data_IF_989421030471
#
_entry.id   IF_989421030471
#
_cell.length_a   1.000
_cell.length_b   1.000
_cell.length_c   1.000
_cell.angle_alpha   90.00
_cell.angle_beta   90.00
_cell.angle_gamma   90.00
#
_symmetry.space_group_name_H-M   'P 1'
#
loop_
_entity.id
_entity.type
_entity.pdbx_description
1 polymer ?
#
# COMPACT_ATOMS: atom_id res chain seq x y z
N UNK A 1 10.24 -3.21 -22.03
CA UNK A 1 10.11 -3.03 -19.60
C UNK A 1 9.08 -4.05 -19.48
N UNK A 2 9.22 -4.96 -18.62
CA UNK A 2 8.34 -5.75 -18.02
C UNK A 2 7.49 -4.85 -16.93
N UNK A 3 6.04 -4.20 -17.31
CA UNK A 3 5.45 -3.71 -16.19
C UNK A 3 5.27 -4.62 -15.04
N UNK A 4 5.08 -4.20 -14.08
CA UNK A 4 4.90 -5.21 -12.87
C UNK A 4 3.39 -4.93 -12.65
N UNK A 5 2.90 -4.06 -12.44
CA UNK A 5 1.55 -3.70 -13.32
C UNK A 5 0.95 -2.87 -14.16
N UNK A 6 -0.34 -2.97 -15.24
CA UNK A 6 -0.64 -2.15 -16.09
C UNK A 6 -1.81 -2.11 -16.18
N UNK A 7 -2.32 -0.76 -16.21
CA UNK A 7 -3.65 -0.80 -16.46
C UNK A 7 -3.96 0.34 -17.80
N UNK A 8 -4.95 0.31 -18.47
CA UNK A 8 -5.54 0.32 -19.51
C UNK A 8 -7.24 0.64 -19.65
N UNK A 9 -6.75 1.72 -19.88
CA UNK A 9 -8.39 2.21 -20.16
C UNK A 9 -9.55 1.68 -19.30
N UNK A 10 -8.79 2.08 -17.92
CA UNK A 10 -9.53 1.98 -16.50
C UNK A 10 -10.76 3.02 -16.77
N UNK A 11 -12.05 2.64 -16.03
CA UNK A 11 -13.34 3.43 -15.63
C UNK A 11 -13.55 3.01 -14.32
N UNK A 12 -13.77 4.04 -13.69
CA UNK A 12 -14.79 3.61 -12.18
C UNK A 12 -15.52 4.45 -12.56
N UNK A 13 -16.66 3.86 -11.79
CA UNK A 13 -17.98 4.71 -11.10
C UNK A 13 -18.73 4.21 -9.84
N UNK A 14 -19.10 5.28 -9.04
CA UNK A 14 -19.95 4.47 -7.65
C UNK A 14 -21.02 4.76 -8.50
N UNK A 15 -22.48 4.44 -8.19
CA UNK A 15 -23.94 4.28 -8.01
C UNK A 15 -24.03 4.80 -7.09
N UNK A 16 -24.92 6.12 -7.25
CA UNK A 16 -25.65 6.69 -5.68
C UNK A 16 -26.84 6.30 -5.48
N UNK A 17 -27.80 6.51 -4.58
CA UNK A 17 -28.62 6.54 -4.19
C UNK A 17 -29.45 7.86 -5.37
N UNK A 18 -31.06 7.10 -5.73
CA UNK A 18 -31.23 8.12 -7.07
C UNK A 18 -30.77 8.03 -8.01
N UNK A 19 -30.35 7.04 -9.12
CA UNK A 19 -29.90 7.01 -10.61
C UNK A 19 -28.78 7.93 -10.73
N UNK A 20 -27.90 8.41 -9.61
CA UNK A 20 -26.85 9.41 -9.96
C UNK A 20 -25.38 8.33 -10.36
N UNK A 21 -24.52 8.44 -10.94
CA UNK A 21 -23.68 8.39 -10.82
C UNK A 21 -22.21 8.83 -10.25
N UNK A 22 -20.89 8.61 -9.61
CA UNK A 22 -20.20 9.14 -9.43
C UNK A 22 -19.09 8.51 -10.29
N UNK A 23 -18.80 9.11 -11.24
CA UNK A 23 -17.34 9.38 -11.97
C UNK A 23 -16.47 9.56 -11.50
N UNK A 24 -15.17 8.43 -10.83
CA UNK A 24 -14.06 8.49 -10.47
C UNK A 24 -13.03 8.72 -11.42
N UNK A 25 -13.05 7.93 -12.31
CA UNK A 25 -12.18 8.07 -13.57
C UNK A 25 -12.11 7.27 -14.52
N UNK A 26 -12.21 7.86 -15.88
CA UNK A 26 -12.38 7.11 -16.88
C UNK A 26 -11.10 7.76 -18.25
N UNK A 27 -10.98 6.60 -19.06
CA UNK A 27 -9.64 6.48 -19.49
C UNK A 27 -8.02 6.41 -18.87
N UNK A 28 -8.11 5.89 -17.56
CA UNK A 28 -7.22 6.08 -16.98
C UNK A 28 -6.30 4.81 -17.50
N UNK A 29 -4.78 5.20 -17.24
CA UNK A 29 -3.65 4.55 -18.42
C UNK A 29 -2.73 4.78 -17.26
N UNK A 30 -2.07 3.74 -16.61
CA UNK A 30 -0.92 3.33 -15.48
C UNK A 30 -0.12 2.30 -15.64
N UNK A 31 1.12 2.43 -15.40
CA UNK A 31 1.51 1.07 -15.31
C UNK A 31 2.82 1.34 -14.19
N UNK A 32 3.11 0.21 -13.17
CA UNK A 32 4.07 0.36 -12.58
C UNK A 32 5.16 -0.66 -13.01
N UNK A 33 6.30 0.16 -12.96
CA UNK A 33 7.83 -0.65 -13.04
C UNK A 33 8.24 -1.65 -11.71
N UNK A 34 8.61 -2.98 -12.23
CA UNK A 34 9.17 -3.78 -11.26
C UNK A 34 10.35 -3.23 -10.04
N UNK A 35 10.53 -2.83 -8.94
CA UNK A 35 11.51 -2.83 -8.19
C UNK A 35 11.40 -1.33 -8.38
N UNK A 36 10.67 -0.19 -8.39
CA UNK A 36 10.44 1.34 -8.85
C UNK A 36 9.43 1.51 -7.52
N UNK A 37 9.97 3.11 -7.72
CA UNK A 37 8.92 3.76 -6.20
C UNK A 37 8.47 4.81 -6.94
N UNK A 38 7.14 4.97 -6.91
CA UNK A 38 6.18 5.72 -7.74
C UNK A 38 5.18 6.41 -6.50
N UNK A 39 4.81 7.83 -6.68
CA UNK A 39 4.34 8.31 -6.21
C UNK A 39 3.24 8.97 -6.72
N UNK A 40 2.18 9.42 -6.10
CA UNK A 40 0.71 9.86 -6.37
C UNK A 40 -0.24 10.92 -5.85
N UNK A 41 0.32 12.37 -6.41
CA UNK A 41 -0.33 13.71 -5.90
C UNK A 41 -1.74 13.77 -6.76
N UNK A 42 -2.77 14.55 -5.30
CA UNK A 42 -4.02 15.07 -6.28
C UNK A 42 -4.95 15.74 -5.13
N UNK A 43 -5.52 16.67 -4.88
CA UNK A 43 -6.57 16.82 -4.22
C UNK A 43 -7.39 16.01 -3.15
N UNK A 44 -7.89 15.75 -2.32
CA UNK A 44 -8.38 15.01 -1.45
C UNK A 44 -9.74 15.04 -2.40
N UNK A 45 -10.16 13.18 -1.99
CA UNK A 45 -11.79 13.16 -2.89
C UNK A 45 -11.60 12.89 -4.43
N UNK A 46 -10.31 12.93 -5.32
CA UNK A 46 -10.11 12.64 -6.60
C UNK A 46 -9.94 11.25 -7.13
N UNK A 47 -9.85 10.75 -6.02
CA UNK A 47 -10.00 9.38 -6.05
C UNK A 47 -8.84 8.48 -6.00
N UNK A 48 -7.68 8.69 -5.50
CA UNK A 48 -6.01 8.35 -5.12
C UNK A 48 -6.86 6.75 -3.91
N UNK A 49 -7.25 6.81 -3.18
CA UNK A 49 -7.93 5.63 -2.23
C UNK A 49 -8.37 4.45 -2.93
N UNK A 50 -9.57 5.11 -4.04
CA UNK A 50 -10.01 3.99 -5.10
C UNK A 50 -9.17 3.71 -5.85
N UNK A 51 -7.92 4.13 -6.86
CA UNK A 51 -7.11 3.56 -7.25
C UNK A 51 -6.63 2.79 -6.31
N UNK A 52 -5.54 3.00 -5.34
CA UNK A 52 -5.37 1.70 -4.11
C UNK A 52 -5.52 0.75 -4.02
N UNK A 53 -7.42 0.64 -3.68
CA UNK A 53 -8.33 -0.26 -3.55
C UNK A 53 -8.16 -1.06 -4.98
N UNK A 54 -8.16 -0.73 -6.08
CA UNK A 54 -8.07 -1.48 -7.29
C UNK A 54 -7.11 -2.37 -7.55
N UNK A 55 -5.89 -1.19 -7.29
CA UNK A 55 -4.34 -2.19 -7.71
C UNK A 55 -4.21 -3.16 -6.72
N UNK A 56 -4.89 -2.49 -5.43
CA UNK A 56 -4.56 -3.83 -3.77
C UNK A 56 -5.62 -4.78 -3.97
N UNK A 57 -6.42 -5.41 -5.26
CA UNK A 57 -7.06 -6.29 -5.56
C UNK A 57 -8.37 -6.07 -4.94
N UNK A 58 -8.88 -5.28 -4.00
CA UNK A 58 -9.84 -4.93 -3.25
C UNK A 58 -11.08 -4.58 -3.86
N UNK A 59 -11.08 -4.03 -4.50
CA UNK A 59 -12.22 -3.65 -5.32
C UNK A 59 -12.14 -4.12 -7.07
N UNK A 60 -12.49 -4.81 -7.57
CA UNK A 60 -13.46 -5.64 -8.94
C UNK A 60 -13.80 -4.95 -9.91
N UNK A 61 -14.77 -3.92 -9.45
CA UNK A 61 -16.16 -3.48 -10.08
C UNK A 61 -15.38 -2.06 -10.74
N UNK A 62 -14.77 -2.28 -12.16
CA UNK A 62 -14.36 -1.53 -12.93
C UNK A 62 -14.50 -2.06 -14.19
N UNK A 63 -13.83 -1.04 -15.31
CA UNK A 63 -14.22 -1.41 -16.58
C UNK A 63 -12.95 -0.65 -16.86
N UNK A 64 -12.58 -1.58 -18.18
CA UNK A 64 -11.47 -1.43 -18.72
C UNK A 64 -10.24 -2.91 -18.41
N UNK A 65 -9.36 -2.75 -18.44
CA UNK A 65 -8.39 -3.95 -18.41
C UNK A 65 -7.11 -3.57 -17.22
N UNK A 66 -6.48 -4.44 -16.15
CA UNK A 66 -5.78 -4.55 -15.07
C UNK A 66 -5.14 -5.70 -15.34
N UNK A 67 -3.83 -5.79 -15.86
CA UNK A 67 -3.14 -6.78 -15.72
C UNK A 67 -1.86 -6.83 -14.73
N UNK A 68 -1.92 -7.88 -13.56
CA UNK A 68 -1.00 -8.20 -12.64
C UNK A 68 0.19 -8.85 -13.08
N UNK A 69 1.67 -8.71 -12.88
CA UNK A 69 2.51 -9.68 -13.64
C UNK A 69 1.83 -9.88 -15.18
N UNK A 70 2.06 -9.05 -15.78
CA UNK A 70 0.82 -9.99 -17.24
C UNK A 70 0.00 -10.32 -17.31
N UNK A 71 -0.75 -10.77 -16.29
CA UNK A 71 -2.19 -11.37 -16.20
C UNK A 71 -2.89 -10.92 -15.86
N UNK A 72 -4.34 -10.50 -16.72
CA UNK A 72 -5.50 -10.12 -16.56
C UNK A 72 -6.18 -10.24 -14.92
N UNK A 73 -6.79 -9.41 -14.49
CA UNK A 73 -7.15 -10.26 -13.12
C UNK A 73 -8.77 -10.04 -13.24
N UNK A 74 -9.56 -9.91 -14.26
CA UNK A 74 -10.56 -10.48 -14.46
C UNK A 74 -10.93 -12.09 -15.17
N UNK A 75 -9.79 -12.55 -14.90
CA UNK A 75 -9.27 -13.83 -15.76
C UNK A 75 -9.03 -14.87 -14.21
N UNK A 76 -8.78 -13.82 -12.97
CA UNK A 76 -8.46 -14.97 -11.90
C UNK A 76 -9.42 -15.05 -10.77
N UNK A 77 -10.18 -15.87 -10.09
CA UNK A 77 -10.64 -16.22 -9.47
C UNK A 77 -10.67 -15.87 -7.74
N UNK A 78 -11.46 -14.67 -7.48
CA UNK A 78 -11.85 -14.15 -6.03
C UNK A 78 -10.94 -15.20 -5.16
N UNK A 79 -10.41 -16.50 -4.93
CA UNK A 79 -10.12 -17.18 -4.02
C UNK A 79 -8.11 -16.94 -4.58
N UNK A 80 -8.10 -17.00 -5.58
CA UNK A 80 -6.53 -16.80 -6.45
C UNK A 80 -6.71 -14.98 -5.84
N UNK A 81 -7.15 -13.83 -6.33
CA UNK A 81 -7.07 -12.69 -6.10
C UNK A 81 -6.31 -12.95 -4.43
N UNK A 82 -7.21 -12.89 -3.46
CA UNK A 82 -6.98 -13.19 -2.22
C UNK A 82 -6.10 -13.75 -1.88
N UNK A 83 -5.01 -15.18 -2.40
CA UNK A 83 -4.03 -15.29 -2.52
C UNK A 83 -2.83 -14.71 -2.65
N UNK A 84 -2.80 -13.61 -4.10
CA UNK A 84 -2.21 -13.11 -4.43
C UNK A 84 -1.82 -11.70 -3.77
N UNK A 85 -2.90 -11.05 -3.37
CA UNK A 85 -3.02 -9.95 -2.13
C UNK A 85 -1.88 -10.33 -0.67
N UNK A 86 -2.42 -11.26 -0.27
CA UNK A 86 -1.51 -11.95 1.02
C UNK A 86 -0.21 -11.76 0.82
N UNK A 87 0.04 -12.57 -0.15
CA UNK A 87 1.65 -13.23 -0.94
C UNK A 87 2.71 -11.95 -1.15
N UNK A 88 1.40 -11.22 -2.40
CA UNK A 88 2.58 -10.13 -2.86
C UNK A 88 2.05 -8.99 -3.14
N UNK A 89 1.23 -8.21 -1.87
CA UNK A 89 1.28 -7.07 -1.25
C UNK A 89 0.97 -6.47 -0.48
N UNK A 90 1.91 -5.72 0.19
CA UNK A 90 1.75 -5.41 1.29
C UNK A 90 0.72 -3.77 1.35
N UNK A 91 -0.28 -3.61 2.56
CA UNK A 91 -0.69 -2.30 2.87
C UNK A 91 -0.34 -1.10 3.84
N UNK A 92 0.13 -0.09 3.60
CA UNK A 92 -0.14 0.82 4.31
C UNK A 92 -1.30 1.90 4.57
N UNK A 93 -1.44 1.98 5.13
CA UNK A 93 -2.88 2.83 5.09
C UNK A 93 -2.98 4.41 6.46
N UNK A 94 -3.66 5.29 5.64
CA UNK A 94 -3.35 6.53 6.75
C UNK A 94 -3.92 6.55 8.46
N UNK A 95 -4.67 6.09 8.90
CA UNK A 95 -5.04 4.99 10.29
C UNK A 95 -4.26 4.02 10.71
N UNK A 96 -3.24 4.07 10.27
CA UNK A 96 -2.22 2.44 10.86
C UNK A 96 -3.04 1.25 10.50
N UNK A 97 -4.45 1.28 10.99
CA UNK A 97 -5.22 -0.36 10.77
C UNK A 97 -4.96 -1.26 11.54
N UNK A 98 -4.33 -0.95 12.61
CA UNK A 98 -3.67 -1.73 13.90
C UNK A 98 -5.04 -2.65 14.35
N UNK A 99 -5.19 -3.62 14.56
CA UNK A 99 -6.11 -4.20 15.60
C UNK A 99 -5.86 -4.08 16.93
N UNK A 100 -6.65 -3.25 17.50
CA UNK A 100 -6.62 -2.16 18.83
C UNK A 100 -6.04 -3.45 20.15
N UNK A 101 -7.00 -4.66 20.06
CA UNK A 101 -7.07 -5.62 21.09
C UNK A 101 -5.70 -6.92 20.56
N UNK A 102 -5.07 -6.36 19.80
CA UNK A 102 -3.74 -7.20 19.78
C UNK A 102 -2.63 -6.41 19.85
N UNK A 103 -1.52 -7.33 20.25
CA UNK A 103 0.11 -6.35 20.65
C UNK A 103 0.39 -6.13 19.04
N UNK A 104 1.57 -5.80 19.13
CA UNK A 104 2.34 -5.22 17.86
C UNK A 104 3.02 -6.17 17.31
N UNK A 105 3.28 -7.38 18.02
CA UNK A 105 4.05 -8.44 17.38
C UNK A 105 2.61 -9.11 16.50
N UNK A 106 1.78 -9.43 17.50
CA UNK A 106 0.49 -10.09 16.98
C UNK A 106 -0.32 -9.38 15.72
N UNK A 107 -0.12 -8.55 15.78
CA UNK A 107 -0.77 -7.45 14.23
C UNK A 107 0.58 -7.48 13.21
N UNK A 108 1.64 -7.47 13.43
CA UNK A 108 2.60 -8.41 12.44
C UNK A 108 2.55 -9.58 11.89
N UNK A 109 2.43 -10.68 12.77
CA UNK A 109 2.64 -11.78 12.36
C UNK A 109 1.30 -12.11 11.78
N UNK A 110 0.01 -11.55 12.10
CA UNK A 110 -1.50 -11.83 11.39
C UNK A 110 -1.31 -12.52 9.98
N UNK A 111 -0.68 -11.49 9.09
CA UNK A 111 -0.54 -11.71 7.92
C UNK A 111 -0.40 -13.17 7.35
N UNK A 112 0.86 -13.41 7.45
CA UNK A 112 1.45 -14.36 7.69
C UNK A 112 1.24 -15.62 8.36
N UNK A 113 0.31 -15.97 9.23
CA UNK A 113 -0.54 -16.84 9.94
C UNK A 113 -1.62 -17.10 8.69
N UNK A 114 -2.22 -16.28 8.60
CA UNK A 114 -3.81 -16.25 7.04
C UNK A 114 -2.62 -16.90 5.75
N UNK A 115 -1.18 -16.91 5.68
CA UNK A 115 -0.80 -17.29 4.43
C UNK A 115 -0.13 -18.73 4.96
N UNK A 116 -0.66 -19.00 5.90
CA UNK A 116 -0.68 -20.78 6.24
C UNK A 116 1.06 -20.81 6.81
N UNK A 117 1.65 -19.81 7.07
CA UNK A 117 3.23 -20.37 7.18
C UNK A 117 3.16 -20.51 8.96
N UNK A 118 3.86 -21.36 9.28
CA UNK A 118 4.55 -21.84 10.64
C UNK A 118 4.73 -20.78 11.61
N UNK A 119 3.76 -20.86 12.82
CA UNK A 119 4.11 -19.49 13.59
C UNK A 119 5.22 -19.20 13.88
N UNK A 120 6.51 -20.15 14.14
CA UNK A 120 7.46 -19.72 15.19
C UNK A 120 8.37 -19.23 13.56
N UNK A 121 8.41 -19.43 12.48
CA UNK A 121 9.33 -18.74 11.41
C UNK A 121 8.63 -17.04 11.25
N UNK A 122 7.44 -17.01 11.58
CA UNK A 122 6.50 -16.08 11.13
C UNK A 122 6.90 -14.81 12.44
N UNK A 123 7.17 -15.39 13.57
CA UNK A 123 7.64 -14.68 15.11
C UNK A 123 8.71 -14.30 14.73
N UNK A 124 9.86 -15.25 14.18
CA UNK A 124 10.81 -15.18 14.19
C UNK A 124 11.20 -13.55 12.81
N UNK A 125 10.53 -13.85 11.73
CA UNK A 125 10.45 -12.81 11.03
C UNK A 125 9.86 -11.41 11.58
N UNK A 126 8.82 -11.55 12.25
CA UNK A 126 8.37 -10.51 12.77
C UNK A 126 9.14 -9.24 14.00
N UNK A 127 10.16 -10.62 14.48
CA UNK A 127 10.95 -9.84 15.30
C UNK A 127 12.01 -9.19 14.48
N UNK A 128 12.76 -9.49 13.68
CA UNK A 128 13.82 -8.96 12.58
C UNK A 128 13.15 -8.23 11.96
N UNK A 129 12.08 -7.76 11.46
CA UNK A 129 11.49 -6.19 10.85
C UNK A 129 11.57 -5.66 12.36
N UNK A 130 10.42 -6.37 13.77
CA UNK A 130 10.57 -5.17 14.51
C UNK A 130 11.77 -4.42 14.98
N UNK A 131 12.59 -5.32 14.71
CA UNK A 131 14.31 -4.75 15.41
C UNK A 131 15.12 -3.58 14.27
N UNK A 132 14.71 -4.10 12.85
CA UNK A 132 14.78 -2.87 11.48
C UNK A 132 14.24 -1.74 12.04
N UNK A 133 12.71 -1.80 12.32
CA UNK A 133 12.17 -0.40 12.42
C UNK A 133 12.24 0.00 14.23
N UNK A 134 13.40 -0.55 14.70
CA UNK A 134 13.36 0.19 16.12
C UNK A 134 12.30 -0.23 17.50
N UNK A 135 11.64 -1.22 17.01
CA UNK A 135 10.39 -1.78 18.15
C UNK A 135 10.40 -2.78 18.71
N UNK A 136 11.54 -3.73 18.78
CA UNK A 136 11.39 -4.57 19.22
C UNK A 136 10.97 -4.50 20.33
N UNK A 137 11.68 -3.83 21.59
CA UNK A 137 11.40 -3.55 22.57
C UNK A 137 9.81 -3.28 22.85
N UNK A 138 8.98 -3.21 21.69
CA UNK A 138 7.39 -2.83 21.91
C UNK A 138 6.59 -3.97 21.47
N UNK A 139 7.17 -4.55 21.10
CA UNK A 139 6.55 -6.33 20.78
C UNK A 139 5.31 -6.56 21.46
N UNK A 140 5.67 -6.28 22.31
CA UNK A 140 4.01 -6.94 23.13
C UNK A 140 2.91 -5.58 23.77
N UNK A 141 3.28 -4.62 23.28
CA UNK A 141 2.76 -3.27 23.50
C UNK A 141 1.50 -3.34 22.74
N UNK A 142 0.31 -2.46 23.78
CA UNK A 142 -0.94 -2.72 22.53
C UNK A 142 -1.20 -1.52 21.51
N UNK A 143 -1.46 -1.45 20.72
CA UNK A 143 -1.39 -0.26 19.33
C UNK A 143 -1.49 1.32 20.16
N UNK A 144 -2.82 1.32 21.36
CA UNK A 144 -3.42 2.45 21.70
C UNK A 144 -2.30 2.74 22.94
N UNK A 145 -0.85 2.14 23.30
CA UNK A 145 -0.23 2.91 24.13
C UNK A 145 0.71 3.25 23.20
N UNK A 146 1.35 3.22 21.87
CA UNK A 146 2.37 3.69 20.95
C UNK A 146 1.68 5.30 20.45
N UNK A 147 3.01 6.02 20.25
CA UNK A 147 3.02 7.66 19.65
C UNK A 147 2.45 7.04 17.88
N UNK A 148 1.67 7.90 16.99
CA UNK A 148 1.95 7.61 15.83
C UNK A 148 2.68 7.33 14.51
N UNK A 149 4.00 7.58 15.64
CA UNK A 149 5.13 7.43 14.28
C UNK A 149 5.33 5.88 14.70
N UNK A 150 5.14 5.40 16.13
CA UNK A 150 5.37 3.60 16.52
C UNK A 150 4.36 3.03 15.95
N UNK A 151 3.32 3.38 15.94
CA UNK A 151 2.17 2.98 15.18
C UNK A 151 2.21 2.83 13.34
N UNK A 152 2.88 3.70 13.06
CA UNK A 152 3.45 3.58 11.50
C UNK A 152 4.63 2.90 11.46
N UNK A 153 5.28 2.56 12.29
CA UNK A 153 6.43 1.62 11.77
C UNK A 153 6.08 0.15 12.12
N UNK A 154 4.82 -0.02 13.16
CA UNK A 154 4.40 -1.55 13.33
C UNK A 154 3.57 -1.82 11.94
N UNK A 155 2.93 -0.69 11.96
CA UNK A 155 1.83 -0.85 10.48
C UNK A 155 2.62 -1.01 8.87
N UNK A 156 4.01 -0.59 9.12
CA UNK A 156 5.08 -1.18 7.76
C UNK A 156 5.25 -2.16 7.98
N UNK A 157 6.40 -2.23 9.39
CA UNK A 157 6.62 -4.01 9.53
C UNK A 157 5.84 -4.90 9.09
N UNK A 158 4.23 -5.05 9.48
CA UNK A 158 3.21 -5.82 9.46
C UNK A 158 3.18 -5.97 7.72
N UNK A 159 2.96 -4.87 7.28
CA UNK A 159 2.94 -5.05 5.63
C UNK A 159 3.92 -5.43 4.76
N UNK A 160 5.20 -5.76 5.61
CA UNK A 160 6.42 -6.55 5.17
C UNK A 160 6.38 -8.25 5.52
N UNK A 161 5.86 -8.41 6.24
CA UNK A 161 6.25 -9.53 6.92
C UNK A 161 5.82 -11.43 5.99
N UNK A 162 5.23 -10.98 4.91
CA UNK A 162 5.06 -11.79 3.84
C UNK A 162 5.96 -11.99 2.57
N UNK A 163 7.00 -10.87 2.63
CA UNK A 163 8.28 -10.23 1.97
C UNK A 163 7.01 -9.98 0.47
N UNK A 164 6.59 -8.93 0.03
CA UNK A 164 5.73 -8.83 -0.69
C UNK A 164 6.78 -8.13 -2.06
N UNK A 165 5.62 -8.37 -3.12
CA UNK A 165 7.02 -7.35 -4.30
C UNK A 165 6.63 -6.40 -4.34
N UNK A 166 5.04 -5.49 -3.99
CA UNK A 166 4.75 -4.49 -4.19
C UNK A 166 3.98 -3.84 -2.46
N UNK A 167 4.12 -2.82 -2.46
CA UNK A 167 3.60 -2.09 -1.26
C UNK A 167 2.80 -0.78 -2.04
N UNK A 168 1.33 -0.66 -1.34
CA UNK A 168 0.79 0.36 -1.45
C UNK A 168 0.58 0.83 -0.29
N UNK A 169 1.04 2.44 -0.18
CA UNK A 169 0.92 3.29 0.82
C UNK A 169 -0.09 4.00 0.90
N UNK A 170 -1.48 4.67 1.58
CA UNK A 170 -1.79 5.38 0.77
C UNK A 170 -1.76 6.51 2.61
N UNK A 171 -1.28 8.15 2.44
CA UNK A 171 -1.11 8.89 2.92
C UNK A 171 -0.06 8.72 4.26
N UNK A 172 0.92 7.84 4.30
CA UNK A 172 1.45 6.80 5.47
C UNK A 172 2.29 7.95 6.39
N UNK A 173 2.36 9.43 6.37
CA UNK A 173 2.50 9.86 7.07
C UNK A 173 2.02 11.54 7.51
N UNK A 174 0.75 11.07 6.86
CA UNK A 174 -0.51 12.45 6.91
C UNK A 174 -1.15 12.40 8.52
N UNK A 175 -0.88 11.70 9.42
CA UNK A 175 -0.85 11.85 11.17
C UNK A 175 0.05 12.23 11.53
N UNK A 176 1.40 12.82 11.08
CA UNK A 176 2.39 12.93 12.00
C UNK A 176 3.01 14.14 11.54
N UNK A 177 3.64 14.72 13.05
CA UNK A 177 4.66 15.80 12.82
C UNK A 177 5.88 15.95 11.66
N UNK A 178 6.47 16.95 11.61
CA UNK A 178 7.24 16.75 10.27
C UNK A 178 8.44 16.35 10.79
N UNK A 179 8.97 15.95 11.90
CA UNK A 179 10.30 15.71 12.34
C UNK A 179 10.09 14.21 11.70
N UNK A 180 9.14 13.90 12.50
CA UNK A 180 8.87 11.80 12.93
C UNK A 180 8.70 11.57 11.13
N UNK A 181 7.71 12.47 10.30
CA UNK A 181 7.11 12.39 9.49
C UNK A 181 8.38 11.82 7.76
N UNK A 182 9.65 13.01 8.12
CA UNK A 182 11.18 12.95 7.53
C UNK A 182 11.64 11.56 7.83
N UNK A 183 11.86 11.28 8.96
CA UNK A 183 12.79 10.62 9.15
C UNK A 183 12.08 8.90 9.08
N UNK A 184 10.45 8.55 9.38
CA UNK A 184 9.83 7.58 8.65
C UNK A 184 9.67 7.74 7.33
N UNK A 185 9.70 8.50 5.99
CA UNK A 185 9.73 8.26 5.25
C UNK A 185 11.22 7.86 4.38
N UNK A 186 12.25 8.96 5.09
CA UNK A 186 13.77 8.39 3.95
C UNK A 186 13.70 7.21 4.95
N UNK A 187 13.80 6.56 6.16
CA UNK A 187 14.19 5.12 6.78
C UNK A 187 13.06 4.74 5.81
N UNK A 188 11.62 4.59 5.44
CA UNK A 188 11.07 3.58 4.53
C UNK A 188 11.57 3.26 3.39
N UNK A 189 11.88 4.51 2.78
CA UNK A 189 12.04 4.60 1.01
C UNK A 189 13.84 3.79 0.72
N UNK A 190 14.36 4.24 1.47
CA UNK A 190 15.81 3.32 1.90
C UNK A 190 15.82 1.95 1.81
N UNK A 191 15.09 1.97 2.86
CA UNK A 191 14.13 0.65 3.15
C UNK A 191 13.85 -0.99 2.15
N UNK A 192 13.23 0.25 1.28
CA UNK A 192 12.38 -0.42 0.04
C UNK A 192 13.03 -0.60 -0.98
N UNK A 193 13.83 0.47 -1.59
CA UNK A 193 15.23 0.35 -2.15
C UNK A 193 15.93 -0.73 -2.69
N UNK A 194 16.31 -0.58 -0.64
CA UNK A 194 17.49 -2.01 -0.81
C UNK A 194 17.18 -3.74 -1.06
N UNK A 195 15.71 -3.48 -0.61
CA UNK A 195 15.29 -5.21 -0.82
C UNK A 195 14.63 -4.92 -2.35
N UNK A 196 14.58 -3.82 -2.87
CA UNK A 196 14.19 -4.69 -4.49
C UNK A 196 12.68 -4.65 -4.51
N UNK A 197 11.83 -4.20 -3.58
CA UNK A 197 10.56 -3.98 -3.47
C UNK A 197 9.76 -2.67 -4.30
N UNK A 198 8.61 -2.85 -5.08
CA UNK A 198 8.15 -1.88 -5.95
C UNK A 198 7.39 -1.16 -4.75
N UNK A 199 7.28 0.19 -4.40
CA UNK A 199 6.35 1.15 -3.56
C UNK A 199 5.71 1.77 -4.83
N UNK A 200 4.08 1.95 -4.57
CA UNK A 200 3.09 3.36 -4.77
C UNK A 200 3.09 4.07 -3.37
N UNK A 201 2.81 5.06 -3.27
CA UNK A 201 2.52 6.11 -2.55
C UNK A 201 1.83 6.96 -2.81
N UNK A 202 0.96 7.39 -2.05
CA UNK A 202 -0.53 8.43 -2.20
C UNK A 202 0.21 9.43 -1.32
N UNK A 203 0.06 10.45 -1.77
CA UNK A 203 0.86 11.96 -0.49
C UNK A 203 -0.12 13.12 -1.07
N UNK A 204 -0.18 14.48 -0.51
CA UNK A 204 -0.53 15.39 -0.59
C UNK A 204 0.66 16.17 -0.73
N UNK A 205 1.74 15.92 0.21
CA UNK A 205 3.08 16.63 0.62
C UNK A 205 4.02 16.66 -0.71
N UNK A 206 4.34 17.24 -1.44
CA UNK A 206 5.09 17.84 -2.99
C UNK A 206 6.78 17.29 -2.32
N UNK A 207 7.49 17.55 -1.39
CA UNK A 207 8.40 17.17 -0.98
C UNK A 207 8.71 15.27 -1.02
N UNK A 208 7.56 14.74 0.05
CA UNK A 208 7.70 13.58 -0.31
C UNK A 208 7.63 12.93 -1.81
N UNK A 209 6.70 13.59 -2.14
CA UNK A 209 6.06 12.89 -3.81
C UNK A 209 7.49 13.34 -4.56
N UNK A 210 8.05 14.37 -4.64
CA UNK A 210 9.51 14.24 -5.62
C UNK A 210 10.69 13.06 -5.32
N UNK A 211 10.67 12.56 -3.84
CA UNK A 211 11.58 11.51 -3.93
C UNK A 211 11.50 10.15 -4.52
N UNK A 212 10.09 10.04 -4.95
CA UNK A 212 9.73 9.01 -6.04
C UNK A 212 10.77 8.82 -7.25
N UNK A 213 10.82 7.45 -7.73
CA UNK A 213 11.53 7.60 -8.95
C UNK A 213 10.68 8.06 -10.66
N UNK A 214 9.24 7.84 -9.92
CA UNK A 214 8.34 7.91 -11.07
C UNK A 214 7.07 8.86 -10.13
N UNK A 215 6.34 10.39 -10.18
CA UNK A 215 5.64 10.81 -10.09
C UNK A 215 4.55 10.74 -10.70
N UNK A 216 3.23 11.10 -10.59
CA UNK A 216 2.22 11.06 -11.24
C UNK A 216 1.60 12.35 -10.38
N UNK A 217 0.63 12.90 -11.40
CA UNK A 217 -0.32 14.12 -10.42
C UNK A 217 -1.73 13.13 -11.05
N UNK A 218 -2.59 13.43 -10.15
CA UNK A 218 -4.21 13.19 -10.19
C UNK A 218 -4.78 14.56 -10.69
N UNK A 219 -5.05 14.66 -11.68
CA UNK A 219 -5.84 15.80 -12.56
C UNK A 219 -6.78 15.29 -13.56
N UNK A 220 -8.15 16.52 -13.36
CA UNK A 220 -8.91 15.82 -14.14
C UNK A 220 -9.69 14.42 -14.53
N UNK A 221 -9.52 13.81 -13.49
CA UNK A 221 -9.64 12.44 -13.02
C UNK A 221 -8.59 11.62 -14.28
N UNK A 222 -7.18 11.99 -14.53
CA UNK A 222 -6.67 11.17 -15.20
C UNK A 222 -5.08 11.82 -13.89
N UNK A 223 -4.25 10.50 -14.58
CA UNK A 223 -3.05 10.44 -13.96
C UNK A 223 -2.40 10.79 -15.27
N UNK A 224 -1.07 11.61 -14.48
CA UNK A 224 0.13 12.53 -15.66
C UNK A 224 1.32 12.69 -15.10
N UNK A 225 1.97 11.79 -15.78
CA UNK A 225 3.71 11.56 -15.49
C UNK A 225 4.27 13.26 -15.33
N UNK A 226 4.94 13.36 -14.77
CA UNK A 226 5.71 14.60 -14.32
C UNK A 226 7.36 14.99 -14.54
#
# INVERSE_FOLDING_TARGET
>A
MNNFIEINNLKKKFHLSNENELLIFENLNFSITKNSITSIVGSSGCGKSTLLNILGLLDSSFEGEFLFEGKATNSISSNQLSDIRNKKIGFIHQFFNLIPELSVLENIILPGLINKKKESAVTKEACNLLQIFGMLDKKNIKPNKLSGGEQQRAASARALINTPDLILADEMTGNLDEDTSDEIINFFLNFIKNNNISLLYVTHNQKYADMADNKYVFKNKKLILK
#
